data_IF_117768873126
#
_entry.id   IF_117768873126
#
_cell.length_a   1.000
_cell.length_b   1.000
_cell.length_c   1.000
_cell.angle_alpha   90.00
_cell.angle_beta   90.00
_cell.angle_gamma   90.00
#
_symmetry.space_group_name_H-M   'P 1'
#
loop_
_entity.id
_entity.type
_entity.pdbx_description
1 polymer ?
#
# COMPACT_ATOMS: atom_id res chain seq x y z
N UNK A 1 25.15 -0.80 26.75
CA UNK A 1 23.57 -0.51 25.71
C UNK A 1 23.88 -0.76 24.73
N UNK A 2 24.50 -0.37 23.93
CA UNK A 2 25.18 -0.28 22.52
C UNK A 2 25.17 -1.24 21.95
N UNK A 3 26.09 -1.73 22.58
CA UNK A 3 26.90 -3.27 21.68
C UNK A 3 25.56 -4.57 21.92
N UNK A 4 24.85 -4.58 23.16
CA UNK A 4 24.00 -5.67 23.40
C UNK A 4 22.64 -5.47 22.01
N UNK A 5 22.47 -3.99 21.97
CA UNK A 5 21.53 -3.84 21.22
C UNK A 5 22.00 -4.05 19.41
N UNK A 6 23.00 -3.64 19.36
CA UNK A 6 23.85 -3.99 17.53
C UNK A 6 23.73 -5.84 17.11
N UNK A 7 24.27 -6.52 18.81
CA UNK A 7 24.17 -7.87 18.44
C UNK A 7 22.61 -8.22 18.72
N UNK A 8 21.54 -7.75 19.03
CA UNK A 8 20.13 -8.10 18.66
C UNK A 8 20.25 -7.68 17.33
N UNK A 9 19.85 -6.57 16.85
CA UNK A 9 20.06 -6.28 15.87
C UNK A 9 20.52 -7.36 14.43
N UNK A 10 21.58 -7.67 14.56
CA UNK A 10 22.29 -8.93 14.34
C UNK A 10 21.43 -10.39 14.27
N UNK A 11 21.45 -10.59 15.40
CA UNK A 11 20.37 -11.59 15.45
C UNK A 11 19.45 -11.69 14.81
N UNK A 12 18.54 -10.55 14.95
CA UNK A 12 16.74 -10.54 14.11
C UNK A 12 17.36 -10.41 12.40
N UNK A 13 18.54 -9.80 12.26
CA UNK A 13 18.91 -10.24 10.73
C UNK A 13 18.66 -11.31 10.57
N UNK A 14 19.50 -11.73 11.24
CA UNK A 14 19.81 -13.48 10.91
C UNK A 14 18.58 -14.40 10.90
N UNK A 15 17.87 -14.31 11.75
CA UNK A 15 17.08 -15.05 12.00
C UNK A 15 16.07 -14.82 10.76
N UNK A 16 15.59 -13.30 10.21
CA UNK A 16 14.91 -13.29 9.31
C UNK A 16 15.28 -14.22 7.65
N UNK A 17 17.04 -13.85 7.95
CA UNK A 17 17.34 -15.05 6.77
C UNK A 17 17.03 -16.05 6.65
N UNK A 18 17.12 -17.02 8.37
CA UNK A 18 16.77 -18.44 8.32
C UNK A 18 15.30 -18.73 8.29
N UNK A 19 14.63 -17.70 8.36
CA UNK A 19 12.99 -17.70 8.07
C UNK A 19 12.89 -18.05 6.66
N UNK A 20 13.33 -17.09 5.75
CA UNK A 20 13.05 -16.86 4.62
C UNK A 20 13.55 -18.21 4.02
N UNK A 21 14.48 -18.46 3.99
CA UNK A 21 15.32 -19.52 3.28
C UNK A 21 14.53 -21.09 4.24
N UNK A 22 14.36 -21.26 4.96
CA UNK A 22 12.86 -22.40 5.33
C UNK A 22 11.68 -22.47 4.94
N UNK A 23 11.09 -21.07 4.66
CA UNK A 23 9.82 -20.85 4.34
C UNK A 23 9.58 -20.85 2.77
N UNK A 24 11.14 -20.65 1.48
CA UNK A 24 11.65 -20.92 0.59
C UNK A 24 11.15 -22.50 0.13
N UNK A 25 12.03 -23.33 1.26
CA UNK A 25 12.36 -24.53 1.00
C UNK A 25 11.05 -25.49 1.21
N UNK A 26 10.33 -24.74 1.82
CA UNK A 26 9.11 -25.86 2.52
C UNK A 26 7.80 -26.32 1.59
N UNK A 27 7.87 -27.06 1.40
CA UNK A 27 6.57 -28.13 0.27
C UNK A 27 5.44 -27.81 1.12
N UNK A 28 4.07 -27.87 0.12
CA UNK A 28 2.66 -28.03 0.60
C UNK A 28 2.42 -28.45 2.08
N UNK A 29 2.65 -29.78 1.92
CA UNK A 29 2.86 -30.62 3.05
C UNK A 29 3.35 -30.35 4.80
N UNK A 30 4.54 -29.59 4.76
CA UNK A 30 5.55 -29.32 5.29
C UNK A 30 5.46 -27.51 6.21
N UNK A 31 4.35 -26.61 5.00
CA UNK A 31 4.18 -25.41 5.45
C UNK A 31 3.61 -25.13 6.69
N UNK A 32 2.80 -25.75 7.18
CA UNK A 32 2.46 -25.70 8.49
C UNK A 32 3.39 -25.71 9.75
N UNK A 33 4.44 -26.99 9.70
CA UNK A 33 4.94 -27.23 10.43
C UNK A 33 6.48 -26.16 10.51
N UNK A 34 6.87 -25.81 9.39
CA UNK A 34 7.65 -24.83 9.08
C UNK A 34 7.31 -23.81 9.24
N UNK A 35 6.11 -23.15 9.26
CA UNK A 35 5.61 -22.14 10.12
C UNK A 35 5.51 -21.92 11.47
N UNK A 36 5.00 -23.04 11.80
CA UNK A 36 5.34 -22.90 13.18
C UNK A 36 6.39 -22.92 14.20
N UNK A 37 7.41 -23.61 13.10
CA UNK A 37 8.74 -23.25 13.91
C UNK A 37 9.66 -22.49 13.62
N UNK A 38 9.20 -21.56 12.98
CA UNK A 38 9.50 -20.43 12.71
C UNK A 38 8.98 -19.10 13.43
N UNK A 39 7.29 -19.43 14.07
CA UNK A 39 6.74 -18.86 14.88
C UNK A 39 7.63 -18.75 16.11
N UNK A 40 7.86 -20.14 16.66
CA UNK A 40 8.46 -20.73 17.80
C UNK A 40 10.33 -19.69 17.86
N UNK A 41 11.18 -19.93 16.66
CA UNK A 41 12.00 -19.16 16.53
C UNK A 41 12.21 -17.73 17.12
N UNK A 42 11.30 -16.67 16.60
CA UNK A 42 11.10 -15.64 17.02
C UNK A 42 10.21 -15.31 17.87
N UNK A 43 9.29 -16.48 18.87
CA UNK A 43 9.17 -15.76 20.47
C UNK A 43 10.23 -16.61 20.92
N UNK A 44 10.90 -17.05 20.94
CA UNK A 44 12.08 -17.75 21.66
C UNK A 44 13.07 -16.68 21.79
N UNK A 45 13.41 -16.07 20.27
CA UNK A 45 14.62 -15.12 20.44
C UNK A 45 13.99 -13.75 20.94
N UNK A 46 12.69 -13.53 21.02
CA UNK A 46 11.95 -12.33 21.25
C UNK A 46 12.20 -12.23 23.12
N UNK A 47 11.73 -13.39 23.89
CA UNK A 47 12.17 -13.65 25.01
C UNK A 47 13.13 -13.75 25.81
N UNK A 48 14.30 -14.28 24.76
CA UNK A 48 16.04 -13.77 25.60
C UNK A 48 16.19 -12.64 24.99
N UNK A 49 15.74 -12.05 23.78
CA UNK A 49 16.20 -9.87 24.03
C UNK A 49 15.46 -9.35 25.10
N UNK A 50 14.39 -9.46 25.58
CA UNK A 50 14.13 -8.98 26.37
C UNK A 50 14.32 -9.53 27.80
N UNK A 51 14.51 -10.73 28.11
CA UNK A 51 15.15 -10.98 29.45
C UNK A 51 16.39 -10.38 29.77
N UNK A 52 17.20 -10.17 28.65
CA UNK A 52 18.48 -9.89 28.40
C UNK A 52 18.76 -8.37 28.53
N UNK A 53 17.67 -7.84 28.14
CA UNK A 53 17.16 -5.86 28.15
C UNK A 53 16.52 -5.89 29.71
N UNK A 54 16.13 -6.59 30.24
CA UNK A 54 15.62 -6.38 31.91
C UNK A 54 16.36 -7.13 32.71
N UNK A 55 16.98 -8.14 32.56
CA UNK A 55 18.69 -8.24 33.33
C UNK A 55 19.98 -6.94 33.52
N UNK A 56 20.10 -6.06 32.05
CA UNK A 56 20.72 -5.06 31.97
C UNK A 56 20.29 -3.81 32.78
N UNK A 57 18.56 -3.46 32.27
CA UNK A 57 17.86 -2.32 33.40
C UNK A 57 17.82 -2.22 34.57
N UNK A 58 18.41 -4.16 35.50
CA UNK A 58 18.47 -3.94 36.88
C UNK A 58 16.75 -3.72 37.25
N UNK A 59 15.63 -4.46 36.44
CA UNK A 59 14.25 -4.10 37.09
C UNK A 59 14.17 -5.76 37.44
N UNK A 60 14.40 -6.00 38.29
CA UNK A 60 13.40 -7.03 39.23
C UNK A 60 12.21 -5.84 40.07
N UNK A 61 10.95 -5.80 38.96
CA UNK A 61 9.39 -5.01 39.51
C UNK A 61 9.53 -3.93 38.12
N UNK A 62 8.45 -4.20 37.03
CA UNK A 62 7.96 -2.73 36.57
C UNK A 62 8.26 -2.19 35.71
N UNK A 63 7.77 -2.99 34.12
CA UNK A 63 6.86 -1.93 32.91
C UNK A 63 7.86 -0.73 32.70
N UNK A 64 8.85 -0.89 31.63
CA UNK A 64 9.04 0.41 30.99
C UNK A 64 8.94 -0.19 29.27
N UNK A 65 7.81 0.52 28.71
CA UNK A 65 7.56 0.48 27.20
C UNK A 65 8.87 1.44 26.61
N UNK A 66 9.51 0.78 25.90
CA UNK A 66 10.79 1.31 25.45
C UNK A 66 10.74 1.13 23.50
N UNK A 67 9.59 1.62 23.57
CA UNK A 67 9.71 2.47 22.05
C UNK A 67 10.09 0.89 20.70
N UNK A 68 9.36 1.10 19.89
CA UNK A 68 9.41 0.05 18.91
C UNK A 68 9.41 1.21 18.07
N UNK A 69 10.89 1.44 17.46
CA UNK A 69 11.23 2.23 15.91
C UNK A 69 11.40 0.99 15.03
N UNK A 70 10.68 0.45 14.51
CA UNK A 70 10.62 -0.59 13.44
C UNK A 70 11.12 0.65 12.60
N UNK A 71 11.97 0.46 12.03
CA UNK A 71 12.75 1.61 10.83
C UNK A 71 12.58 0.43 9.44
N UNK A 72 11.33 0.68 9.38
CA UNK A 72 11.14 -0.29 7.91
C UNK A 72 11.88 0.57 6.89
N UNK A 73 13.30 -0.34 6.04
CA UNK A 73 13.04 0.08 4.82
C UNK A 73 12.84 -0.33 3.17
N UNK A 74 11.55 0.05 2.63
CA UNK A 74 11.01 -0.63 1.69
C UNK A 74 12.30 -0.60 0.67
N UNK A 75 12.22 -2.17 -0.02
CA UNK A 75 12.48 -1.88 -1.43
C UNK A 75 11.62 -2.91 -2.22
N UNK A 76 11.25 -2.20 -3.50
CA UNK A 76 10.77 -2.24 -4.59
C UNK A 76 11.21 -3.66 -5.69
N UNK A 77 10.04 -3.99 -5.98
CA UNK A 77 10.31 -5.06 -6.72
C UNK A 77 9.12 -4.97 -7.81
N UNK A 78 9.51 -4.00 -8.97
CA UNK A 78 8.50 -4.84 -10.40
C UNK A 78 8.55 -5.63 -11.04
N UNK A 79 7.66 -5.53 -12.16
CA UNK A 79 7.40 -6.66 -12.90
C UNK A 79 6.49 -8.12 -12.79
N UNK A 80 5.73 -8.39 -13.11
CA UNK A 80 5.15 -8.02 -15.16
C UNK A 80 4.94 -9.20 -15.55
N UNK A 81 3.80 -8.75 -16.45
CA UNK A 81 3.13 -9.72 -17.57
C UNK A 81 2.13 -11.21 -17.46
N UNK A 82 0.80 -10.41 -17.54
CA UNK A 82 0.18 -10.92 -19.14
C UNK A 82 -0.74 -12.65 -18.90
N UNK A 83 -1.97 -12.29 -19.63
CA UNK A 83 -2.82 -12.96 -20.39
C UNK A 83 -3.25 -14.04 -19.45
N UNK A 84 -5.21 -13.67 -19.70
CA UNK A 84 -5.74 -14.04 -20.72
C UNK A 84 -6.31 -16.22 -21.04
N UNK A 85 -7.78 -15.92 -21.00
CA UNK A 85 -8.32 -17.19 -21.47
C UNK A 85 -9.28 -17.59 -20.82
N UNK A 86 -10.46 -16.73 -20.75
CA UNK A 86 -11.67 -17.90 -21.48
C UNK A 86 -12.07 -19.32 -21.03
N UNK A 87 -13.22 -19.93 -20.02
CA UNK A 87 -13.97 -20.41 -21.07
C UNK A 87 -15.75 -20.21 -20.27
N UNK A 88 -16.57 -20.26 -21.40
CA UNK A 88 -18.29 -20.64 -20.30
C UNK A 88 -18.34 -21.69 -19.90
N UNK A 89 -19.47 -21.88 -19.59
CA UNK A 89 -20.64 -21.98 -19.84
C UNK A 89 -22.13 -21.75 -18.58
N UNK A 90 -22.91 -21.36 -19.55
CA UNK A 90 -25.15 -20.79 -19.55
C UNK A 90 -25.21 -22.07 -18.16
N UNK A 91 -26.38 -22.00 -17.65
CA UNK A 91 -27.65 -22.57 -17.71
C UNK A 91 -28.77 -21.28 -16.96
N UNK A 92 -29.94 -21.46 -18.59
CA UNK A 92 -31.29 -20.90 -18.12
C UNK A 92 -32.11 -22.04 -17.92
N UNK A 93 -32.80 -22.47 -17.64
CA UNK A 93 -33.70 -22.96 -17.89
C UNK A 93 -35.32 -23.08 -16.54
N UNK A 94 -36.21 -22.41 -15.94
CA UNK A 94 -37.81 -22.78 -15.68
C UNK A 94 -38.03 -24.10 -15.75
N UNK A 95 -38.56 -24.22 -14.00
CA UNK A 95 -40.30 -24.88 -14.33
C UNK A 95 -40.94 -24.33 -12.86
N UNK A 96 -42.04 -23.88 -13.26
CA UNK A 96 -42.82 -23.96 -11.71
C UNK A 96 -43.91 -25.26 -11.80
N UNK A 97 -43.95 -25.56 -10.60
CA UNK A 97 -44.97 -26.69 -10.00
C UNK A 97 -45.49 -26.34 -8.69
N UNK A 98 -46.26 -26.57 -7.92
CA UNK A 98 -46.54 -26.48 -6.63
C UNK A 98 -48.15 -27.25 -6.35
N UNK A 99 -48.50 -27.89 -5.90
CA UNK A 99 -48.26 -27.67 -3.86
C UNK A 99 -48.70 -29.07 -3.87
N UNK A 100 -47.99 -30.12 -3.06
CA UNK A 100 -48.94 -30.94 -1.38
C UNK A 100 -48.15 -30.84 -0.09
N UNK A 101 -48.92 -30.44 0.62
CA UNK A 101 -49.92 -31.07 2.09
C UNK A 101 -48.87 -31.56 3.18
N UNK A 102 -48.91 -31.04 3.98
CA UNK A 102 -49.34 -31.82 5.30
C UNK A 102 -48.14 -32.84 5.66
N UNK A 103 -48.12 -32.07 6.95
CA UNK A 103 -46.86 -32.99 8.28
C UNK A 103 -46.62 -31.95 9.21
N UNK A 104 -47.33 -31.75 10.52
CA UNK A 104 -46.97 -31.39 11.70
C UNK A 104 -46.41 -32.40 12.47
N UNK A 105 -45.24 -31.86 12.78
CA UNK A 105 -44.95 -32.17 14.27
C UNK A 105 -43.18 -31.45 14.32
N UNK A 106 -43.09 -30.88 15.35
CA UNK A 106 -41.72 -30.39 16.13
C UNK A 106 -40.98 -28.89 15.42
N UNK A 107 -40.88 -28.08 15.86
CA UNK A 107 -39.94 -26.86 15.77
C UNK A 107 -38.70 -27.34 16.34
N UNK A 108 -38.31 -28.35 15.87
CA UNK A 108 -36.74 -28.37 16.29
C UNK A 108 -35.73 -27.16 15.13
N UNK A 109 -35.40 -26.39 15.82
CA UNK A 109 -34.80 -25.31 15.25
C UNK A 109 -33.60 -25.83 14.67
N UNK A 110 -33.43 -26.13 13.66
CA UNK A 110 -31.88 -26.93 12.46
C UNK A 110 -30.84 -25.61 13.10
N UNK A 111 -30.01 -26.47 13.55
CA UNK A 111 -28.57 -25.68 13.72
C UNK A 111 -28.27 -25.09 12.57
N UNK A 112 -28.06 -23.48 12.01
CA UNK A 112 -27.62 -22.94 11.06
C UNK A 112 -25.55 -23.88 11.22
N UNK A 113 -25.96 -24.44 9.52
CA UNK A 113 -24.71 -25.15 9.15
C UNK A 113 -23.39 -24.29 9.46
N UNK A 114 -22.19 -24.97 10.62
CA UNK A 114 -21.45 -24.25 11.47
C UNK A 114 -20.57 -23.42 10.49
N UNK A 115 -19.96 -23.68 9.45
CA UNK A 115 -19.60 -22.99 8.26
C UNK A 115 -19.92 -21.91 7.88
N UNK A 116 -21.76 -21.67 7.50
CA UNK A 116 -21.95 -20.68 7.18
C UNK A 116 -21.93 -19.38 8.50
N UNK A 117 -22.34 -20.52 9.27
CA UNK A 117 -22.33 -19.42 10.59
C UNK A 117 -20.66 -18.37 10.95
N UNK A 118 -19.71 -19.23 10.56
CA UNK A 118 -18.34 -18.76 10.64
C UNK A 118 -18.09 -17.70 9.44
N UNK A 119 -18.59 -18.19 8.34
CA UNK A 119 -18.40 -17.18 7.10
C UNK A 119 -19.10 -15.85 7.05
N UNK A 120 -20.34 -15.93 8.06
CA UNK A 120 -21.10 -14.94 8.24
C UNK A 120 -20.79 -14.35 9.32
N UNK A 121 -20.16 -14.71 10.57
CA UNK A 121 -19.37 -13.76 11.30
C UNK A 121 -18.14 -12.86 10.89
N UNK A 122 -16.96 -13.33 10.19
CA UNK A 122 -16.15 -12.45 9.42
C UNK A 122 -16.37 -11.79 8.23
N UNK A 123 -17.45 -12.05 7.30
CA UNK A 123 -18.27 -11.51 6.85
C UNK A 123 -18.52 -9.87 7.41
N UNK A 124 -19.13 -9.92 8.96
CA UNK A 124 -19.73 -8.91 9.92
C UNK A 124 -18.62 -8.22 10.47
N UNK A 125 -17.92 -9.33 11.10
CA UNK A 125 -16.15 -8.54 11.50
C UNK A 125 -15.67 -7.67 10.50
N UNK A 126 -15.32 -8.09 9.38
CA UNK A 126 -14.66 -7.24 8.11
C UNK A 126 -15.54 -5.81 7.78
N UNK A 127 -16.79 -6.21 7.88
CA UNK A 127 -17.80 -4.39 7.31
C UNK A 127 -17.47 -3.71 8.42
N UNK A 128 -17.62 -3.95 9.93
CA UNK A 128 -16.95 -3.65 11.17
C UNK A 128 -15.78 -2.47 11.02
N UNK A 129 -14.86 -3.57 10.24
CA UNK A 129 -13.69 -2.70 10.70
C UNK A 129 -13.66 -1.54 9.27
N UNK A 130 -14.02 -2.35 8.42
CA UNK A 130 -14.58 -0.98 7.38
C UNK A 130 -15.87 -0.04 7.68
N UNK A 131 -16.32 -0.36 8.23
CA UNK A 131 -17.14 1.22 8.65
C UNK A 131 -15.88 1.89 9.93
N UNK A 132 -15.22 1.20 10.65
CA UNK A 132 -14.30 2.39 11.45
C UNK A 132 -13.85 2.90 10.98
N UNK A 133 -13.12 1.96 9.77
CA UNK A 133 -11.53 2.98 8.74
C UNK A 133 -12.41 4.19 8.06
N UNK A 134 -13.72 3.84 7.60
CA UNK A 134 -14.32 4.92 6.59
C UNK A 134 -14.64 6.05 7.63
N UNK A 135 -14.93 5.57 8.65
CA UNK A 135 -15.34 6.75 9.73
C UNK A 135 -14.06 7.39 10.08
N UNK A 136 -12.67 6.83 10.40
CA UNK A 136 -11.31 7.75 10.45
C UNK A 136 -11.23 8.46 9.16
N UNK A 137 -11.55 7.49 7.86
CA UNK A 137 -10.77 8.15 6.88
C UNK A 137 -12.02 10.09 6.95
N UNK A 138 -12.97 9.60 6.87
CA UNK A 138 -13.81 11.18 6.51
C UNK A 138 -13.48 12.02 7.76
N UNK A 139 -12.54 11.92 8.89
CA UNK A 139 -12.55 12.46 9.89
C UNK A 139 -10.95 13.01 9.30
N UNK A 140 -9.67 12.19 8.56
CA UNK A 140 -8.99 13.18 7.80
C UNK A 140 -9.09 14.17 7.23
N UNK A 141 -8.28 15.01 7.31
CA UNK A 141 -8.27 16.47 6.35
C UNK A 141 -7.47 16.30 4.97
N UNK A 142 -7.96 15.98 3.77
CA UNK A 142 -7.21 16.50 2.95
C UNK A 142 -6.96 17.52 2.39
N UNK A 143 -5.30 17.91 3.11
CA UNK A 143 -4.23 18.44 2.87
C UNK A 143 -4.18 18.71 1.20
N UNK A 144 -3.85 18.13 0.65
CA UNK A 144 -3.56 18.20 -1.19
C UNK A 144 -4.99 18.68 -1.60
N UNK A 145 -6.49 18.12 -1.24
CA UNK A 145 -7.28 19.10 -1.86
C UNK A 145 -7.46 20.80 -1.92
N UNK A 146 -7.07 21.02 -0.26
CA UNK A 146 -6.67 22.19 0.07
C UNK A 146 -5.78 23.06 -0.47
N UNK A 147 -4.45 22.26 -0.59
CA UNK A 147 -3.67 23.19 -1.26
C UNK A 147 -3.98 23.43 -2.66
N UNK A 148 -4.50 22.33 -3.50
CA UNK A 148 -4.53 22.29 -4.82
C UNK A 148 -5.97 23.51 -4.99
N UNK A 149 -6.75 23.56 -4.04
CA UNK A 149 -7.91 24.54 -4.26
C UNK A 149 -6.88 25.84 -4.10
N UNK A 150 -6.38 26.22 -2.72
CA UNK A 150 -5.48 27.78 -2.83
C UNK A 150 -4.66 27.80 -4.06
N UNK A 151 -3.79 26.87 -4.65
CA UNK A 151 -3.07 27.49 -5.47
C UNK A 151 -4.13 27.62 -7.08
N UNK A 152 -5.10 26.72 -7.11
CA UNK A 152 -6.37 27.15 -8.49
C UNK A 152 -7.10 28.61 -7.81
N UNK A 153 -6.86 28.80 -7.16
CA UNK A 153 -7.58 30.28 -6.66
C UNK A 153 -6.79 31.54 -6.75
N UNK A 154 -5.46 31.54 -6.70
CA UNK A 154 -4.21 31.82 -6.79
C UNK A 154 -3.68 32.03 -8.36
N UNK A 155 -3.73 31.42 -9.35
CA UNK A 155 -3.70 30.93 -10.46
C UNK A 155 -4.90 31.55 -11.40
N UNK A 156 -6.05 31.74 -11.03
CA UNK A 156 -8.00 31.92 -11.30
C UNK A 156 -7.23 34.07 -11.34
N UNK A 157 -6.66 34.52 -10.50
CA UNK A 157 -6.37 35.78 -9.90
C UNK A 157 -5.76 36.05 -10.69
N UNK A 158 -4.63 35.66 -11.29
CA UNK A 158 -3.71 36.42 -11.97
C UNK A 158 -4.11 35.87 -13.54
N UNK A 159 -5.07 35.10 -14.03
CA UNK A 159 -5.71 35.09 -15.14
C UNK A 159 -4.81 34.07 -15.60
N UNK A 160 -4.14 33.36 -15.21
CA UNK A 160 -3.12 31.98 -15.78
C UNK A 160 -3.66 30.43 -15.96
N UNK A 161 -3.05 29.87 -16.46
CA UNK A 161 -3.82 28.61 -16.82
C UNK A 161 -2.76 27.68 -16.60
N UNK A 162 -3.13 26.35 -15.80
CA UNK A 162 -2.47 25.18 -15.23
C UNK A 162 -2.13 24.54 -16.55
N UNK A 163 -0.80 23.93 -16.97
CA UNK A 163 -0.66 22.37 -17.36
C UNK A 163 0.05 21.02 -17.42
N UNK A 164 -0.85 19.95 -16.68
CA UNK A 164 -0.44 19.15 -16.20
C UNK A 164 1.04 18.60 -17.29
N UNK A 165 1.72 18.53 -16.60
CA UNK A 165 3.18 17.76 -16.88
C UNK A 165 3.17 16.21 -16.20
N UNK A 166 3.78 15.49 -17.01
CA UNK A 166 4.26 13.89 -16.35
C UNK A 166 5.13 14.25 -15.29
N UNK A 167 4.74 13.57 -14.60
CA UNK A 167 5.53 13.54 -13.41
C UNK A 167 7.11 12.63 -13.31
N UNK A 168 7.36 13.07 -14.12
CA UNK A 168 8.99 12.03 -14.15
C UNK A 168 10.20 13.34 -14.00
N UNK A 169 11.90 12.77 -13.88
CA UNK A 169 12.70 13.46 -13.19
C UNK A 169 12.94 14.56 -14.79
N UNK A 170 12.21 14.82 -15.48
CA UNK A 170 12.55 15.74 -16.48
C UNK A 170 11.26 17.02 -16.78
N UNK A 171 10.39 16.72 -15.39
CA UNK A 171 9.51 17.61 -15.87
C UNK A 171 9.53 19.07 -15.70
N UNK A 172 10.72 19.44 -14.90
CA UNK A 172 11.28 20.62 -15.04
C UNK A 172 11.83 21.51 -16.81
N UNK A 173 12.08 20.40 -17.19
CA UNK A 173 12.84 20.92 -18.93
C UNK A 173 11.29 20.66 -19.91
N UNK A 174 10.59 19.41 -19.51
CA UNK A 174 9.10 19.55 -19.95
C UNK A 174 8.66 20.95 -19.93
N UNK A 175 8.75 21.60 -18.74
CA UNK A 175 7.23 22.85 -18.68
C UNK A 175 8.49 23.68 -19.52
N UNK A 176 9.59 23.75 -19.50
CA UNK A 176 10.05 25.14 -20.16
C UNK A 176 9.84 24.92 -21.61
N UNK A 177 10.20 23.62 -22.27
CA UNK A 177 10.50 23.36 -23.63
C UNK A 177 8.41 23.66 -24.30
N UNK A 178 7.89 23.12 -23.17
CA UNK A 178 5.98 23.71 -23.07
C UNK A 178 6.14 25.20 -23.42
N UNK A 179 6.39 26.00 -22.48
CA UNK A 179 6.77 27.18 -22.80
C UNK A 179 7.51 28.03 -23.35
N UNK A 180 8.38 27.42 -24.15
CA UNK A 180 9.24 27.70 -25.37
C UNK A 180 8.38 27.70 -26.49
N UNK A 181 7.66 26.37 -26.21
CA UNK A 181 6.67 26.14 -27.99
C UNK A 181 5.98 27.42 -27.77
N UNK A 182 5.10 27.91 -26.85
CA UNK A 182 4.01 28.67 -26.81
C UNK A 182 4.42 29.80 -27.36
N UNK A 183 5.71 30.47 -26.85
CA UNK A 183 6.33 32.10 -27.45
C UNK A 183 7.03 31.18 -28.92
N UNK A 184 6.43 30.78 -29.68
CA UNK A 184 7.13 29.85 -31.17
C UNK A 184 8.16 29.70 -30.94
N UNK A 185 9.26 29.42 -30.27
CA UNK A 185 10.82 29.01 -29.95
C UNK A 185 10.49 27.12 -29.61
N UNK A 186 10.75 26.97 -30.84
CA UNK A 186 11.04 25.29 -31.41
C UNK A 186 12.70 25.12 -30.21
N UNK A 187 12.51 24.16 -29.46
CA UNK A 187 13.35 23.89 -28.84
C UNK A 187 14.54 22.54 -29.41
N UNK A 188 13.71 22.10 -30.73
CA UNK A 188 13.92 21.05 -31.56
C UNK A 188 14.72 21.34 -32.61
N UNK A 189 14.79 22.79 -33.20
CA UNK A 189 15.25 23.35 -34.38
C UNK A 189 16.96 23.98 -33.90
N UNK A 190 17.72 23.59 -33.99
CA UNK A 190 19.05 23.85 -34.34
C UNK A 190 19.59 25.48 -34.13
N UNK A 191 20.33 25.76 -33.35
CA UNK A 191 20.26 27.64 -32.85
C UNK A 191 19.43 28.42 -33.38
N UNK A 192 18.78 28.74 -31.79
CA UNK A 192 17.70 29.85 -32.03
C UNK A 192 18.99 31.25 -31.40
N UNK A 193 19.25 31.90 -32.38
CA UNK A 193 19.81 33.36 -31.88
C UNK A 193 18.96 34.29 -31.43
N UNK A 194 18.99 34.68 -29.92
CA UNK A 194 18.05 35.41 -29.29
C UNK A 194 18.83 36.77 -29.53
N UNK A 195 18.37 38.01 -30.29
CA UNK A 195 19.02 39.05 -29.99
C UNK A 195 18.38 40.25 -29.22
N UNK A 196 19.68 40.35 -28.38
CA UNK A 196 19.50 41.40 -27.31
C UNK A 196 19.19 42.68 -27.65
N UNK A 197 18.30 42.64 -28.32
CA UNK A 197 17.91 43.80 -28.77
C UNK A 197 16.56 44.41 -27.02
N UNK A 198 17.15 45.38 -26.14
CA UNK A 198 16.00 45.58 -24.90
C UNK A 198 14.61 46.02 -25.02
N UNK A 199 14.16 45.61 -25.44
CA UNK A 199 13.02 45.53 -25.91
C UNK A 199 11.80 44.76 -25.36
N UNK A 200 12.54 43.49 -25.07
CA UNK A 200 11.27 41.83 -24.44
C UNK A 200 11.49 41.24 -25.81
N UNK A 201 11.40 41.51 -27.46
CA UNK A 201 10.88 40.90 -27.94
C UNK A 201 11.71 40.07 -28.86
N UNK A 202 11.15 38.35 -29.04
CA UNK A 202 12.25 37.83 -29.52
C UNK A 202 11.93 37.34 -31.03
N UNK A 203 12.67 37.61 -31.83
CA UNK A 203 12.89 38.21 -33.45
C UNK A 203 13.50 36.71 -33.69
N UNK A 204 12.56 36.11 -34.90
CA UNK A 204 13.70 35.13 -35.48
C UNK A 204 14.04 35.38 -36.74
N UNK A 205 15.34 35.31 -36.75
CA UNK A 205 16.07 35.79 -38.19
C UNK A 205 16.06 34.23 -38.66
N UNK A 206 15.28 34.40 -39.89
CA UNK A 206 15.34 33.26 -40.90
C UNK A 206 17.05 33.85 -41.81
N UNK A 207 17.59 32.42 -42.06
CA UNK A 207 18.75 32.30 -42.84
C UNK A 207 18.73 32.69 -44.32
#
# INVERSE_FOLDING_TARGET
>A
MEDLQAKHRKELRDLQAKITQKKKSATKKTRKGVNDECERWLRETKERHEAEIRALNGEDEEGSEAEETWDEPAQETEDGKNASGETETQSKTASASNPQQQGDNSSVKRKPNRQKARLARRAAEKEAEMERAAQEAKQMTDYRGNEKKSMGEATKRLGLKETDIRPDGHCLYSAVAIELKNIGVDPSRGRVQICPCGDGNIYFISP
#
